data_IF_124405714732
#
_entry.id   IF_124405714732
#
_cell.length_a   1.000
_cell.length_b   1.000
_cell.length_c   1.000
_cell.angle_alpha   90.00
_cell.angle_beta   90.00
_cell.angle_gamma   90.00
#
_symmetry.space_group_name_H-M   'P 1'
#
loop_
_entity.id
_entity.type
_entity.pdbx_description
1 polymer ?
#
# COMPACT_ATOMS: atom_id res chain seq x y z
N UNK A 1 8.82 32.42 12.01
CA UNK A 1 7.22 32.60 12.27
C UNK A 1 7.11 31.38 10.69
N UNK A 2 6.56 31.24 10.28
CA UNK A 2 5.80 30.87 9.39
C UNK A 2 4.35 30.92 9.06
N UNK A 3 4.28 31.52 8.45
CA UNK A 3 2.47 32.10 8.14
C UNK A 3 1.79 31.02 8.10
N UNK A 4 0.36 30.57 9.08
CA UNK A 4 -0.39 29.47 8.25
C UNK A 4 -0.58 29.41 7.00
N UNK A 5 -0.75 28.32 6.55
CA UNK A 5 -0.79 27.97 4.89
C UNK A 5 -2.64 28.34 5.35
N UNK A 6 -3.13 29.03 3.98
CA UNK A 6 -4.56 29.12 3.63
C UNK A 6 -5.14 27.98 3.70
N UNK A 7 -6.02 27.81 4.46
CA UNK A 7 -6.66 25.84 4.65
C UNK A 7 -6.84 25.73 3.09
N UNK A 8 -7.00 24.80 2.30
CA UNK A 8 -7.66 24.45 1.34
C UNK A 8 -7.99 23.22 1.18
N UNK A 9 -8.35 22.89 1.78
CA UNK A 9 -9.55 21.84 1.85
C UNK A 9 -11.04 21.95 1.93
N UNK A 10 -11.89 21.21 1.07
CA UNK A 10 -13.08 21.69 1.10
C UNK A 10 -13.99 21.41 2.36
N UNK A 11 -15.17 22.42 2.69
CA UNK A 11 -15.79 22.76 4.10
C UNK A 11 -16.19 20.71 4.28
N UNK A 12 -16.49 19.94 3.17
CA UNK A 12 -16.85 18.55 4.01
C UNK A 12 -15.80 17.99 4.00
N UNK A 13 -14.26 18.45 3.16
CA UNK A 13 -12.96 17.45 3.58
C UNK A 13 -12.86 17.75 5.59
N UNK A 14 -13.00 18.98 5.49
CA UNK A 14 -12.27 19.89 7.05
C UNK A 14 -13.59 18.92 7.75
N UNK A 15 -15.29 18.77 7.84
CA UNK A 15 -15.67 18.50 8.92
C UNK A 15 -15.39 16.61 8.72
N UNK A 16 -14.79 16.32 7.95
CA UNK A 16 -14.90 15.12 7.90
C UNK A 16 -13.30 14.67 9.04
N UNK A 17 -12.42 15.29 8.67
CA UNK A 17 -11.29 14.97 9.19
C UNK A 17 -11.14 15.73 11.02
N UNK A 18 -12.36 16.67 11.01
CA UNK A 18 -12.48 17.53 12.47
C UNK A 18 -13.17 15.96 13.38
N UNK A 19 -14.39 15.31 12.76
CA UNK A 19 -14.91 14.32 13.25
C UNK A 19 -14.09 13.16 13.37
N UNK A 20 -13.27 12.79 12.63
CA UNK A 20 -11.91 11.38 13.05
C UNK A 20 -10.82 12.24 13.96
N UNK A 21 -10.70 13.51 14.10
CA UNK A 21 -9.96 13.96 14.95
C UNK A 21 -10.38 13.91 16.08
N UNK A 22 -11.43 13.72 16.63
CA UNK A 22 -12.14 13.83 18.00
C UNK A 22 -12.86 12.32 17.92
N UNK A 23 -12.56 11.33 17.29
CA UNK A 23 -12.33 9.72 17.74
C UNK A 23 -11.60 9.42 18.59
N UNK A 24 -11.79 8.42 19.99
CA UNK A 24 -11.10 7.99 20.70
C UNK A 24 -9.77 7.43 20.28
N UNK A 25 -8.45 7.23 20.69
CA UNK A 25 -7.78 6.49 19.68
C UNK A 25 -7.78 5.14 20.02
N UNK A 26 -7.48 4.53 19.02
CA UNK A 26 -7.56 2.90 19.30
C UNK A 26 -6.72 2.44 20.10
N UNK A 27 -7.20 1.29 20.79
CA UNK A 27 -6.26 0.97 21.81
C UNK A 27 -4.97 0.10 20.77
N UNK A 28 -3.66 -0.04 21.41
CA UNK A 28 -2.91 -0.85 20.89
C UNK A 28 -3.28 -2.63 20.26
N UNK A 29 -2.79 -2.82 19.96
CA UNK A 29 -2.53 -4.35 19.45
C UNK A 29 -2.31 -5.11 20.13
N UNK A 30 -2.77 -5.98 20.93
CA UNK A 30 -2.49 -7.24 21.81
C UNK A 30 -1.23 -8.28 20.77
N UNK A 31 0.16 -8.04 21.85
CA UNK A 31 1.15 -8.67 21.11
C UNK A 31 1.37 -10.04 22.07
N UNK A 32 2.10 -11.20 21.45
CA UNK A 32 2.55 -11.72 22.39
C UNK A 32 3.53 -11.50 23.34
N UNK A 33 3.55 -12.12 24.80
CA UNK A 33 4.59 -11.46 25.48
C UNK A 33 6.05 -11.95 25.41
N UNK A 34 6.31 -12.22 24.28
CA UNK A 34 7.57 -12.83 23.81
C UNK A 34 7.61 -12.09 22.17
N UNK A 35 7.46 -11.29 22.15
CA UNK A 35 7.00 -10.03 20.90
C UNK A 35 8.36 -9.61 21.16
N UNK A 36 9.65 -9.91 19.77
CA UNK A 36 10.44 -8.78 19.60
C UNK A 36 10.05 -7.83 19.43
N UNK A 37 10.69 -6.56 19.51
CA UNK A 37 10.77 -5.05 18.89
C UNK A 37 11.75 -5.59 18.14
N UNK A 38 11.29 -5.10 16.86
CA UNK A 38 11.91 -4.94 15.33
C UNK A 38 12.22 -3.92 14.27
N UNK A 39 13.61 -3.43 13.74
CA UNK A 39 13.18 -2.40 13.32
C UNK A 39 12.25 -1.88 12.14
N UNK A 40 11.63 -0.83 11.94
CA UNK A 40 10.83 -0.65 10.98
C UNK A 40 11.49 -1.30 9.34
N UNK A 41 12.80 -1.33 9.04
CA UNK A 41 14.05 -1.35 8.04
C UNK A 41 14.15 -2.79 7.87
N UNK A 42 13.91 -3.55 9.06
CA UNK A 42 14.30 -5.11 8.89
C UNK A 42 12.63 -5.46 8.10
N UNK A 43 11.69 -4.86 8.10
CA UNK A 43 10.60 -5.17 7.25
C UNK A 43 10.66 -5.08 5.38
N UNK A 44 11.79 -3.96 5.19
CA UNK A 44 12.24 -3.63 4.21
C UNK A 44 13.68 -4.50 3.66
N UNK A 45 13.84 -4.59 4.69
CA UNK A 45 15.62 -5.20 4.34
C UNK A 45 15.44 -6.75 3.48
N UNK A 46 14.72 -7.26 3.67
CA UNK A 46 14.10 -8.62 2.19
C UNK A 46 13.95 -7.81 0.97
N UNK A 47 15.37 -8.01 0.15
CA UNK A 47 15.34 -8.54 -1.81
C UNK A 47 14.05 -8.93 -1.91
N UNK A 48 13.22 -9.23 -2.33
CA UNK A 48 11.75 -8.95 -3.03
C UNK A 48 12.65 -8.92 -4.12
N UNK A 49 13.57 -9.44 -5.23
CA UNK A 49 13.45 -9.15 -6.61
C UNK A 49 12.05 -9.38 -6.99
N UNK A 50 11.62 -8.24 -7.62
CA UNK A 50 9.86 -7.80 -8.34
C UNK A 50 10.45 -9.05 -9.67
N UNK A 51 9.62 -9.51 -9.86
CA UNK A 51 9.20 -10.85 -10.75
C UNK A 51 8.89 -10.00 -12.25
N UNK A 52 9.18 -9.84 -13.25
CA UNK A 52 7.94 -8.70 -14.46
C UNK A 52 7.78 -10.22 -15.15
N UNK A 53 6.34 -10.32 -15.41
CA UNK A 53 5.75 -10.96 -16.02
C UNK A 53 5.10 -10.25 -17.27
N UNK A 54 5.19 -11.31 -18.62
CA UNK A 54 4.37 -10.55 -19.91
C UNK A 54 3.07 -11.27 -19.59
N UNK A 55 1.89 -10.38 -20.01
CA UNK A 55 0.22 -10.24 -19.83
C UNK A 55 -0.29 -10.14 -21.20
N UNK A 56 -1.34 -10.16 -21.57
CA UNK A 56 -2.29 -9.70 -22.29
C UNK A 56 -3.38 -9.44 -21.55
N UNK A 57 -4.36 -8.04 -21.92
CA UNK A 57 -4.85 -7.08 -21.79
C UNK A 57 -6.19 -7.77 -22.74
N UNK A 58 -7.38 -8.35 -21.66
CA UNK A 58 -8.48 -8.72 -22.66
C UNK A 58 -9.59 -8.14 -22.05
N UNK A 59 -10.42 -7.16 -22.20
CA UNK A 59 -11.51 -6.23 -21.51
C UNK A 59 -11.38 -5.97 -20.51
N UNK A 60 -10.35 -5.27 -20.22
CA UNK A 60 -9.61 -4.76 -18.99
C UNK A 60 -9.16 -6.10 -17.87
N UNK A 61 -8.99 -7.09 -18.45
CA UNK A 61 -8.45 -7.76 -17.13
C UNK A 61 -6.66 -8.27 -18.16
N UNK A 62 -6.35 -8.44 -16.65
CA UNK A 62 -4.46 -8.98 -17.01
C UNK A 62 -4.73 -10.34 -17.21
N UNK A 63 -4.17 -11.23 -18.29
CA UNK A 63 -3.82 -12.49 -18.80
C UNK A 63 -2.59 -12.74 -18.28
N UNK A 64 -1.72 -13.42 -17.42
CA UNK A 64 -0.26 -13.66 -17.61
C UNK A 64 -0.43 -14.87 -19.16
N UNK A 65 1.27 -14.23 -19.80
CA UNK A 65 1.07 -15.11 -21.10
C UNK A 65 1.59 -16.83 -20.59
N UNK A 66 2.20 -17.26 -19.47
CA UNK A 66 2.58 -18.33 -18.81
C UNK A 66 1.63 -18.77 -17.77
N UNK A 67 0.78 -19.13 -18.13
CA UNK A 67 0.11 -19.42 -16.78
C UNK A 67 0.33 -20.58 -15.43
N UNK A 68 1.71 -21.23 -15.56
CA UNK A 68 2.42 -22.25 -14.95
C UNK A 68 3.27 -21.01 -14.08
N UNK A 69 3.32 -19.95 -14.25
CA UNK A 69 4.02 -19.17 -13.12
C UNK A 69 3.39 -19.11 -11.94
N UNK A 70 4.10 -19.75 -10.94
CA UNK A 70 3.62 -19.93 -9.57
C UNK A 70 4.05 -18.30 -9.15
N UNK A 71 3.20 -17.60 -8.40
CA UNK A 71 4.07 -16.06 -7.91
C UNK A 71 3.89 -16.69 -6.20
N UNK A 72 4.96 -16.33 -5.56
CA UNK A 72 4.99 -16.44 -4.00
C UNK A 72 3.91 -15.40 -3.21
N UNK A 73 3.45 -15.71 -1.80
CA UNK A 73 2.53 -15.13 -1.42
C UNK A 73 3.02 -13.66 -0.98
N UNK A 74 2.49 -12.57 -1.65
CA UNK A 74 2.76 -10.95 -1.28
C UNK A 74 3.96 -10.56 -2.28
N UNK A 75 4.09 -11.42 -3.96
CA UNK A 75 4.52 -11.33 -4.67
C UNK A 75 4.33 -9.36 -5.13
N UNK A 76 4.96 -8.83 -5.61
CA UNK A 76 5.14 -7.41 -6.68
C UNK A 76 5.23 -7.42 -7.67
N UNK A 77 3.88 -7.76 -8.05
CA UNK A 77 3.71 -7.65 -9.93
C UNK A 77 3.93 -6.21 -10.58
N UNK A 78 4.54 -6.37 -11.78
CA UNK A 78 4.62 -5.17 -12.24
C UNK A 78 4.38 -5.43 -14.18
N UNK A 79 3.45 -5.29 -14.31
CA UNK A 79 2.36 -5.27 -15.80
C UNK A 79 3.09 -4.27 -16.42
N UNK A 80 3.26 -4.41 -17.94
CA UNK A 80 3.88 -3.47 -19.04
C UNK A 80 3.10 -3.73 -19.98
N UNK A 81 2.12 -2.75 -20.06
CA UNK A 81 1.13 -3.07 -21.62
C UNK A 81 1.81 -1.85 -22.11
N UNK A 82 2.05 -2.16 -23.98
CA UNK A 82 2.27 -1.40 -25.17
C UNK A 82 0.92 -0.74 -25.27
N UNK A 83 0.84 0.85 -25.24
CA UNK A 83 0.13 1.34 -26.30
C UNK A 83 -0.25 1.16 -27.18
N UNK A 84 -1.33 0.96 -27.98
CA UNK A 84 -1.27 0.75 -29.28
C UNK A 84 -1.22 1.93 -30.16
#
# INVERSE_FOLDING_TARGET
MPTPTSELRSPQRQSRDEQVAAEPPLPPPSLPADASAVPVEAHFAAPRRPLAMAGVVENGLVRPLDPDVKLPERSRVIIVAAED
#
